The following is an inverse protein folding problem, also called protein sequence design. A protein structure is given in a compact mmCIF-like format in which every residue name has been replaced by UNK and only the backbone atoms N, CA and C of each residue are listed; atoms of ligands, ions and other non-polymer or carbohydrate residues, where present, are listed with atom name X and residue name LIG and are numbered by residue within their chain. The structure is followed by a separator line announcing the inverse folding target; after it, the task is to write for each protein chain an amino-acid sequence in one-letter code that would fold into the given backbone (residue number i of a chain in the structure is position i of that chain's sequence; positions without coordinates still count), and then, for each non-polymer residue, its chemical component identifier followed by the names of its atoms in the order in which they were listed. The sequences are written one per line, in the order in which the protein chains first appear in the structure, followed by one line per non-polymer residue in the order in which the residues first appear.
data_IF_586014575511
#
_entry.id   IF_586014575511
#
_cell.length_a   1.000
_cell.length_b   1.000
_cell.length_c   1.000
_cell.angle_alpha   90.00
_cell.angle_beta   90.00
_cell.angle_gamma   90.00
#
_symmetry.space_group_name_H-M   'P 1'
#
loop_
_entity.id
_entity.type
_entity.pdbx_description
1 polymer ?
#
# COMPACT_ATOMS: atom_id res chain seq x y z
N UNK A 1 86.47 -49.89 -4.54
CA UNK A 1 85.19 -50.04 -5.12
C UNK A 1 84.01 -49.24 -4.33
N UNK A 2 83.53 -47.98 -4.71
CA UNK A 2 83.18 -47.99 -5.78
C UNK A 2 81.53 -47.81 -6.17
N UNK A 3 80.77 -47.10 -5.95
CA UNK A 3 79.46 -46.28 -5.78
C UNK A 3 79.16 -45.38 -5.57
N UNK A 4 78.95 -44.20 -5.99
CA UNK A 4 78.11 -43.38 -6.99
C UNK A 4 76.36 -44.53 -7.33
N UNK A 5 75.78 -43.78 -7.14
CA UNK A 5 75.49 -42.34 -7.68
C UNK A 5 73.58 -42.23 -6.71
N UNK A 6 73.02 -41.42 -6.42
CA UNK A 6 71.54 -40.59 -6.58
C UNK A 6 71.78 -39.37 -6.14
N UNK A 7 71.87 -38.11 -6.41
CA UNK A 7 70.95 -36.94 -6.20
C UNK A 7 69.69 -37.05 -6.48
N UNK A 8 68.35 -37.21 -6.22
CA UNK A 8 67.19 -37.12 -6.50
C UNK A 8 67.55 -35.35 -7.19
N UNK A 9 66.82 -35.27 -7.99
CA UNK A 9 66.51 -33.70 -8.37
C UNK A 9 65.07 -33.14 -7.94
N UNK A 10 64.91 -31.86 -7.25
CA UNK A 10 64.01 -31.72 -6.55
C UNK A 10 63.07 -31.68 -8.44
N UNK A 11 61.76 -32.17 -7.75
CA UNK A 11 60.67 -32.04 -9.18
C UNK A 11 60.34 -30.10 -9.20
N UNK A 12 60.18 -30.03 -9.92
CA UNK A 12 59.74 -28.50 -10.61
C UNK A 12 58.87 -28.43 -10.59
N UNK A 13 57.72 -27.93 -9.38
CA UNK A 13 56.02 -27.94 -9.36
C UNK A 13 55.51 -26.72 -10.34
N UNK A 14 55.57 -27.11 -11.42
CA UNK A 14 54.65 -26.29 -12.40
C UNK A 14 53.78 -25.25 -11.38
N UNK A 15 53.85 -24.22 -10.55
CA UNK A 15 52.75 -23.57 -10.54
C UNK A 15 51.51 -22.84 -11.64
N UNK A 16 50.82 -23.37 -11.38
CA UNK A 16 49.61 -22.97 -12.67
C UNK A 16 49.17 -21.59 -12.16
N UNK A 17 49.64 -21.07 -13.05
CA UNK A 17 49.40 -19.74 -13.66
C UNK A 17 47.47 -19.87 -13.33
N UNK A 18 47.16 -18.85 -12.05
CA UNK A 18 45.61 -19.08 -11.72
C UNK A 18 45.16 -17.63 -12.89
N UNK A 19 46.00 -16.75 -13.50
CA UNK A 19 45.71 -15.90 -13.71
C UNK A 19 44.95 -15.71 -15.06
N UNK A 20 44.33 -16.92 -15.56
CA UNK A 20 43.84 -17.53 -17.31
C UNK A 20 42.21 -17.65 -16.48
N UNK A 21 41.52 -17.45 -15.13
CA UNK A 21 40.58 -17.67 -15.23
C UNK A 21 38.99 -16.70 -15.15
N UNK A 22 40.10 -15.63 -15.36
CA UNK A 22 39.33 -14.26 -15.25
C UNK A 22 38.51 -13.94 -16.82
N UNK A 23 37.64 -14.52 -17.46
CA UNK A 23 36.95 -14.23 -18.46
C UNK A 23 36.22 -13.01 -18.09
N UNK A 24 36.32 -12.02 -18.93
CA UNK A 24 35.46 -10.90 -18.55
C UNK A 24 33.56 -10.90 -18.58
N UNK A 25 33.10 -12.18 -18.34
CA UNK A 25 31.64 -11.81 -17.65
C UNK A 25 31.04 -10.81 -17.40
N UNK A 26 31.54 -9.56 -17.67
CA UNK A 26 30.95 -8.01 -16.90
C UNK A 26 30.29 -7.68 -18.47
N UNK A 27 29.18 -7.03 -18.49
CA UNK A 27 28.05 -6.86 -19.87
C UNK A 27 27.17 -6.97 -19.51
N UNK A 28 25.77 -8.39 -18.90
CA UNK A 28 25.07 -8.55 -18.75
C UNK A 28 24.55 -8.48 -17.29
N UNK A 29 25.46 -8.64 -16.37
CA UNK A 29 25.36 -8.53 -14.62
C UNK A 29 24.43 -7.41 -14.48
N UNK A 30 24.67 -5.77 -14.71
CA UNK A 30 24.25 -4.68 -14.30
C UNK A 30 22.27 -4.72 -14.50
N UNK A 31 22.18 -4.88 -15.96
CA UNK A 31 20.71 -5.30 -16.57
C UNK A 31 19.93 -6.01 -16.34
N UNK A 32 20.73 -7.35 -15.74
CA UNK A 32 19.60 -8.53 -15.12
C UNK A 32 19.18 -8.08 -13.50
N UNK A 33 20.49 -7.26 -13.05
CA UNK A 33 20.26 -7.08 -11.23
C UNK A 33 19.11 -6.02 -11.82
N UNK A 34 18.91 -4.89 -12.60
CA UNK A 34 17.77 -3.73 -12.66
C UNK A 34 16.59 -4.51 -12.99
N UNK A 35 16.64 -5.24 -13.92
CA UNK A 35 15.31 -6.14 -14.19
C UNK A 35 14.89 -7.11 -13.12
N UNK A 36 15.86 -7.77 -12.64
CA UNK A 36 15.11 -8.52 -10.98
C UNK A 36 14.78 -7.49 -10.04
N UNK A 37 15.13 -6.37 -9.88
CA UNK A 37 14.68 -5.20 -8.45
C UNK A 37 13.68 -5.01 -9.20
N UNK A 38 13.17 -4.48 -10.54
CA UNK A 38 11.85 -3.92 -11.30
C UNK A 38 10.91 -5.17 -10.48
N UNK A 39 11.82 -6.01 -11.32
CA UNK A 39 10.49 -7.10 -11.26
C UNK A 39 9.99 -7.56 -9.69
N UNK A 40 11.03 -7.04 -8.88
CA UNK A 40 10.31 -7.61 -7.30
C UNK A 40 9.74 -6.29 -7.17
N UNK A 41 9.97 -5.53 -6.97
CA UNK A 41 9.16 -4.02 -7.00
C UNK A 41 7.92 -4.51 -7.41
N UNK A 42 7.71 -4.71 -8.26
CA UNK A 42 6.45 -4.79 -8.56
C UNK A 42 5.39 -6.10 -8.54
N UNK A 43 6.20 -7.09 -8.40
CA UNK A 43 5.77 -8.31 -7.12
C UNK A 43 5.28 -7.76 -5.97
N UNK A 44 6.23 -6.75 -5.31
CA UNK A 44 5.37 -6.32 -3.48
C UNK A 44 4.75 -5.14 -4.28
N UNK A 45 4.94 -4.48 -5.09
CA UNK A 45 2.90 -3.70 -5.57
C UNK A 45 2.31 -4.13 -5.07
N UNK A 46 1.91 -5.65 -6.02
CA UNK A 46 1.05 -5.98 -6.46
C UNK A 46 0.52 -7.05 -5.71
N UNK A 47 1.35 -7.83 -4.51
CA UNK A 47 0.84 -8.88 -3.70
C UNK A 47 1.91 -8.81 -2.86
N UNK A 48 1.48 -7.75 -1.43
CA UNK A 48 2.20 -7.34 -0.53
C UNK A 48 2.19 -8.67 0.79
N UNK A 49 1.31 -9.12 0.52
CA UNK A 49 0.59 -10.38 1.76
C UNK A 49 1.38 -11.52 1.26
N UNK A 50 1.74 -11.91 0.16
CA UNK A 50 2.26 -13.10 -0.18
C UNK A 50 3.85 -12.81 -0.10
N UNK A 51 4.55 -11.93 0.08
CA UNK A 51 6.19 -11.37 0.83
C UNK A 51 5.73 -11.37 2.06
N UNK A 52 5.19 -11.10 2.86
CA UNK A 52 5.01 -11.00 4.15
C UNK A 52 4.69 -12.49 4.95
N UNK A 53 3.56 -13.22 4.23
CA UNK A 53 3.66 -14.16 4.50
C UNK A 53 3.63 -15.81 3.41
N UNK A 54 5.01 -16.06 2.60
CA UNK A 54 5.22 -16.54 1.88
C UNK A 54 4.46 -18.19 1.96
N UNK A 55 3.98 -18.79 3.01
CA UNK A 55 3.42 -20.10 2.64
C UNK A 55 2.72 -20.34 2.75
N UNK A 56 2.07 -21.53 1.93
CA UNK A 56 0.94 -21.99 1.50
C UNK A 56 0.26 -22.33 2.68
N UNK A 57 0.56 -23.01 3.53
CA UNK A 57 -0.35 -23.23 4.66
C UNK A 57 -1.48 -22.08 5.72
N UNK A 58 -0.04 -20.86 5.30
CA UNK A 58 -0.40 -19.44 6.02
C UNK A 58 -1.87 -19.11 5.14
N UNK A 59 -2.74 -19.78 4.48
CA UNK A 59 -3.43 -19.28 4.35
C UNK A 59 -4.85 -18.19 4.65
N UNK A 60 -5.19 -18.64 5.68
CA UNK A 60 -6.07 -18.63 6.54
C UNK A 60 -5.12 -17.14 7.48
N UNK A 61 -3.75 -16.85 7.79
CA UNK A 61 -3.50 -15.99 7.94
C UNK A 61 -3.13 -14.60 7.32
N UNK A 62 -3.29 -14.70 6.31
CA UNK A 62 -3.13 -14.04 4.17
C UNK A 62 -4.81 -13.33 4.43
N UNK A 63 -5.90 -14.19 4.49
CA UNK A 63 -7.03 -13.66 4.56
C UNK A 63 -7.43 -13.05 5.22
N UNK A 64 -7.00 -12.91 6.89
CA UNK A 64 -7.33 -12.23 8.20
C UNK A 64 -6.92 -10.82 7.90
N UNK A 65 -5.32 -11.01 7.62
CA UNK A 65 -4.32 -10.05 7.14
C UNK A 65 -5.09 -8.80 6.09
N UNK A 66 -5.56 -9.87 4.93
CA UNK A 66 -5.99 -8.61 3.83
C UNK A 66 -7.59 -8.10 4.24
N UNK A 67 -8.05 -8.51 5.15
CA UNK A 67 -9.12 -8.27 5.72
C UNK A 67 -9.11 -7.00 7.05
N UNK A 68 -8.35 -7.27 7.85
CA UNK A 68 -7.43 -6.09 8.32
C UNK A 68 -7.36 -4.80 7.66
N UNK A 69 -6.33 -4.93 6.60
CA UNK A 69 -5.85 -3.62 5.53
C UNK A 69 -7.11 -3.55 4.90
N UNK A 70 -8.06 -4.05 4.52
CA UNK A 70 -9.50 -3.47 3.96
C UNK A 70 -9.97 -2.66 5.02
N UNK A 71 -10.61 -3.37 6.36
CA UNK A 71 -11.20 -2.52 7.25
C UNK A 71 -10.65 -1.21 8.01
N UNK A 72 -9.29 -1.10 8.10
CA UNK A 72 -8.31 -0.02 8.29
C UNK A 72 -8.10 1.09 7.03
N UNK A 73 -8.43 0.30 5.91
CA UNK A 73 -8.98 1.49 4.66
C UNK A 73 -9.90 2.11 4.63
N UNK A 74 -11.39 1.42 4.55
CA UNK A 74 -12.45 1.74 4.68
C UNK A 74 -12.45 2.55 5.95
N UNK A 75 -11.84 2.61 7.07
CA UNK A 75 -11.74 3.29 8.60
C UNK A 75 -11.21 4.58 8.58
N UNK A 76 -10.06 4.48 7.42
CA UNK A 76 -9.34 5.69 7.23
C UNK A 76 -10.29 6.53 6.39
N UNK A 77 -10.79 6.10 5.23
CA UNK A 77 -11.71 6.87 4.36
C UNK A 77 -13.06 7.74 5.34
N UNK A 78 -13.83 7.00 5.78
CA UNK A 78 -14.88 7.22 6.81
C UNK A 78 -14.39 8.02 8.08
N UNK A 79 -13.22 7.81 8.48
CA UNK A 79 -12.87 8.97 9.06
C UNK A 79 -12.55 10.78 8.16
N UNK A 80 -12.12 10.16 7.55
CA UNK A 80 -11.86 11.31 6.63
C UNK A 80 -12.75 12.15 5.72
N UNK A 81 -14.05 11.73 5.57
CA UNK A 81 -15.13 12.08 4.81
C UNK A 81 -16.32 12.63 5.80
N UNK A 82 -16.12 11.58 7.30
CA UNK A 82 -16.85 12.46 8.48
C UNK A 82 -15.89 13.70 9.04
N UNK A 83 -14.79 13.91 8.80
CA UNK A 83 -14.32 15.22 9.16
C UNK A 83 -14.15 16.16 8.16
N UNK A 84 -14.07 15.95 6.93
CA UNK A 84 -14.46 16.47 5.66
C UNK A 84 -15.69 17.17 5.96
N UNK A 85 -16.74 16.57 6.34
CA UNK A 85 -18.28 16.99 6.33
C UNK A 85 -18.46 17.90 7.79
N UNK A 86 -18.05 17.88 8.70
CA UNK A 86 -17.72 18.52 9.67
C UNK A 86 -17.16 20.16 9.51
N UNK A 87 -16.25 19.94 8.64
CA UNK A 87 -15.58 21.48 8.32
C UNK A 87 -16.11 21.95 7.22
N UNK A 88 -16.76 21.30 6.33
CA UNK A 88 -17.50 21.87 4.79
C UNK A 88 -19.12 21.81 4.79
N UNK A 89 -19.56 20.94 5.34
CA UNK A 89 -20.78 21.14 5.64
C UNK A 89 -21.28 20.13 4.70
N UNK A 90 -20.38 19.75 4.16
CA UNK A 90 -20.49 18.80 2.52
C UNK A 90 -19.64 17.76 2.81
N UNK A 91 -20.01 16.43 1.95
CA UNK A 91 -19.12 15.33 1.69
C UNK A 91 -17.88 15.90 0.23
N UNK A 92 -17.14 15.37 0.45
CA UNK A 92 -15.71 15.65 -0.79
C UNK A 92 -16.44 14.97 -1.82
N UNK A 93 -16.18 16.03 -3.25
CA UNK A 93 -16.67 15.14 -4.48
C UNK A 93 -15.62 14.28 -4.62
N UNK A 94 -14.80 13.76 -4.02
CA UNK A 94 -13.59 12.47 -4.84
C UNK A 94 -12.49 12.34 -3.61
N UNK A 95 -11.97 11.28 -3.62
CA UNK A 95 -11.16 10.60 -2.79
C UNK A 95 -9.79 11.43 -2.96
N UNK A 96 -9.46 12.03 -4.08
CA UNK A 96 -8.53 12.83 -4.82
C UNK A 96 -8.21 14.10 -3.76
N UNK A 97 -9.39 14.56 -3.60
CA UNK A 97 -9.38 16.28 -2.72
C UNK A 97 -8.81 15.99 -1.34
N UNK A 98 -9.53 14.62 -1.04
CA UNK A 98 -8.87 14.35 0.90
C UNK A 98 -7.04 13.79 0.42
N UNK A 99 -6.85 13.59 -0.49
CA UNK A 99 -5.18 13.05 -0.76
C UNK A 99 -4.91 14.83 -0.65
N UNK A 100 -5.45 15.45 -1.17
CA UNK A 100 -4.85 16.89 -2.01
C UNK A 100 -4.75 17.55 -0.43
N UNK A 101 -5.42 17.68 -0.05
CA UNK A 101 -5.72 18.47 1.85
C UNK A 101 -4.97 17.27 2.84
N UNK A 102 -4.19 15.94 2.45
CA UNK A 102 -3.13 15.10 3.29
C UNK A 102 -4.17 14.60 4.67
N UNK A 103 -5.44 14.46 4.39
CA UNK A 103 -6.31 13.27 5.08
C UNK A 103 -6.30 12.08 4.79
N UNK A 104 -6.17 11.65 3.61
CA UNK A 104 -5.51 10.68 3.20
C UNK A 104 -4.23 10.35 2.22
N UNK A 105 -4.07 9.17 2.63
CA UNK A 105 -2.60 8.78 1.77
C UNK A 105 -3.25 8.75 0.04
N UNK A 106 -2.02 8.26 -0.97
CA UNK A 106 -2.44 8.24 -2.29
C UNK A 106 -2.61 6.35 -2.17
N UNK A 107 -2.35 6.15 -1.27
CA UNK A 107 -2.46 4.47 -1.24
C UNK A 107 -3.84 3.81 -0.38
N UNK A 108 -4.62 5.13 -0.24
CA UNK A 108 -6.16 4.74 0.59
C UNK A 108 -6.95 4.83 -0.62
N UNK A 109 -6.68 5.21 -2.29
CA UNK A 109 -7.12 5.36 -3.32
C UNK A 109 -7.49 4.07 -3.94
N UNK A 110 -6.76 2.94 -3.60
CA UNK A 110 -6.89 1.68 -3.89
C UNK A 110 -7.29 0.72 -2.87
N UNK A 111 -8.24 -0.45 -3.55
CA UNK A 111 -8.69 -1.65 -2.80
C UNK A 111 -7.57 -2.30 -2.37
N UNK A 112 -7.76 -3.69 -1.39
CA UNK A 112 -6.69 -4.26 -1.10
C UNK A 112 -6.53 -5.43 -2.31
N UNK A 113 -7.16 -5.55 -3.62
CA UNK A 113 -7.09 -5.90 -4.88
C UNK A 113 -6.23 -5.03 -5.59
N UNK A 114 -5.59 -3.57 -5.28
CA UNK A 114 -5.01 -2.90 -6.20
C UNK A 114 -5.79 -1.89 -6.88
N UNK A 115 -7.42 -2.13 -7.15
CA UNK A 115 -8.75 -1.65 -7.91
C UNK A 115 -9.20 -0.12 -7.36
N UNK A 116 -8.66 0.50 -8.05
CA UNK A 116 -9.27 2.59 -7.63
C UNK A 116 -10.47 2.00 -7.47
N UNK A 117 -10.84 2.78 -6.53
CA UNK A 117 -11.96 3.66 -5.56
C UNK A 117 -12.60 4.43 -6.14
N UNK A 118 -13.64 4.50 -6.58
CA UNK A 118 -14.59 5.63 -7.15
C UNK A 118 -15.21 6.32 -6.14
N UNK A 119 -15.25 7.89 -5.60
CA UNK A 119 -16.18 8.13 -4.38
C UNK A 119 -17.01 8.31 -5.38
N UNK A 120 -18.42 8.27 -5.02
CA UNK A 120 -19.53 8.82 -5.15
C UNK A 120 -20.49 8.96 -3.92
N UNK A 121 -20.39 10.65 -3.61
CA UNK A 121 -20.98 11.46 -2.76
C UNK A 121 -22.03 11.39 -3.20
N UNK A 122 -23.16 11.27 -1.83
CA UNK A 122 -24.80 11.42 -1.66
C UNK A 122 -25.23 12.72 -0.82
N UNK A 123 -26.43 12.80 -0.76
CA UNK A 123 -26.88 14.00 0.57
C UNK A 123 -25.98 13.36 1.79
N UNK A 124 -26.61 12.82 1.90
CA UNK A 124 -26.21 12.42 3.63
C UNK A 124 -25.11 10.71 3.66
N UNK A 125 -24.99 10.36 2.46
CA UNK A 125 -24.06 8.95 2.50
C UNK A 125 -22.92 9.53 1.24
N UNK A 126 -22.29 8.78 1.61
CA UNK A 126 -21.00 8.18 0.45
C UNK A 126 -21.30 6.52 0.09
N UNK A 127 -20.52 6.43 -1.22
CA UNK A 127 -20.28 4.68 -1.97
C UNK A 127 -18.87 5.13 -2.24
N UNK A 128 -18.38 4.01 -2.09
CA UNK A 128 -16.89 3.72 -2.84
C UNK A 128 -17.23 2.14 -3.70
N UNK A 129 -17.19 2.41 -4.64
CA UNK A 129 -17.25 1.88 -6.00
C UNK A 129 -15.97 1.11 -6.63
N UNK A 130 -15.39 -0.16 -6.61
CA UNK A 130 -14.39 -0.60 -7.13
C UNK A 130 -14.17 -0.37 -8.54
N UNK A 131 -13.35 0.21 -9.34
CA UNK A 131 -13.06 0.16 -10.75
C UNK A 131 -12.39 -0.82 -11.68
N UNK A 132 -12.67 -2.23 -12.17
CA UNK A 132 -11.84 -2.53 -12.68
C UNK A 132 -11.60 -2.52 -14.04
N UNK A 133 -10.62 -2.45 -14.62
CA UNK A 133 -10.33 -1.93 -16.19
C UNK A 133 -10.92 -0.08 -16.70
N UNK A 134 -11.09 0.33 -15.07
CA UNK A 134 -11.83 1.96 -15.26
C UNK A 134 -13.13 1.73 -15.52
N UNK A 135 -13.79 0.48 -15.16
CA UNK A 135 -15.67 0.73 -15.15
C UNK A 135 -15.75 0.28 -14.23
N UNK A 136 -17.01 0.98 -13.52
CA UNK A 136 -17.48 0.50 -11.96
C UNK A 136 -18.33 -1.11 -11.87
N UNK A 137 -17.39 -1.74 -10.48
CA UNK A 137 -17.63 -2.85 -10.27
C UNK A 137 -18.94 -3.15 -9.16
N UNK A 138 -20.18 -2.18 -9.13
CA UNK A 138 -20.96 -1.80 -8.63
C UNK A 138 -21.29 -3.41 -7.79
N UNK A 139 -21.47 -4.78 -8.18
CA UNK A 139 -21.54 -5.44 -6.94
C UNK A 139 -20.77 -5.39 -5.41
N UNK A 140 -19.63 -4.59 -6.03
CA UNK A 140 -18.11 -4.50 -4.38
C UNK A 140 -18.37 -2.79 -4.00
N UNK A 141 -19.18 -2.68 -4.59
CA UNK A 141 -19.87 -0.90 -4.10
C UNK A 141 -20.33 -1.24 -2.49
N UNK A 142 -19.89 0.10 -1.90
CA UNK A 142 -20.07 0.25 -0.19
C UNK A 142 -20.42 1.24 -0.23
N UNK A 143 -21.50 1.59 0.55
CA UNK A 143 -22.88 2.19 0.67
C UNK A 143 -22.52 2.82 2.11
N UNK A 144 -22.16 3.68 3.03
CA UNK A 144 -21.79 4.45 4.06
C UNK A 144 -22.52 5.46 4.32
N UNK A 145 -23.21 5.78 5.68
CA UNK A 145 -24.21 6.99 5.68
C UNK A 145 -23.79 7.17 7.12
N UNK A 146 -24.16 8.76 6.93
CA UNK A 146 -24.05 9.58 8.47
C UNK A 146 -25.58 9.45 9.51
N UNK A 147 -26.35 8.77 8.73
CA UNK A 147 -27.33 8.44 9.58
C UNK A 147 -27.43 7.94 11.05
N UNK A 148 -26.54 7.54 11.14
CA UNK A 148 -26.06 6.21 12.33
C UNK A 148 -25.06 7.11 13.36
N UNK A 149 -24.59 7.91 12.75
CA UNK A 149 -23.51 8.99 13.57
C UNK A 149 -24.49 10.00 14.18
N UNK A 150 -25.03 10.10 15.65
CA UNK A 150 -25.81 11.11 16.51
C UNK A 150 -24.96 12.69 16.13
N UNK A 151 -23.50 13.15 16.32
CA UNK A 151 -23.38 14.16 15.95
C UNK A 151 -23.43 14.60 14.75
N UNK A 152 -23.86 14.40 13.71
CA UNK A 152 -23.71 14.81 12.24
C UNK A 152 -25.24 14.48 11.75
N UNK A 153 -26.03 14.01 12.60
CA UNK A 153 -27.63 14.38 12.36
C UNK A 153 -27.87 15.67 12.13
N UNK A 154 -28.62 16.14 11.32
CA UNK A 154 -29.48 17.17 11.06
C UNK A 154 -30.19 17.29 12.03
N UNK A 155 -31.00 16.41 12.19
CA UNK A 155 -31.98 16.35 13.69
C UNK A 155 -31.81 17.08 14.79
N UNK A 156 -30.22 16.44 15.17
CA UNK A 156 -29.81 17.16 16.64
C UNK A 156 -28.74 17.90 16.50
N UNK A 157 -28.27 18.69 15.18
CA UNK A 157 -27.79 19.91 15.23
C UNK A 157 -29.03 20.84 15.38
N UNK A 158 -28.81 21.91 16.47
CA UNK A 158 -29.89 23.06 16.65
C UNK A 158 -29.76 23.68 15.52
N UNK A 159 -30.66 24.35 14.59
CA UNK A 159 -30.99 25.00 14.10
C UNK A 159 -30.63 26.24 14.55
N UNK A 160 -29.53 27.03 13.84
CA UNK A 160 -28.81 27.89 13.81
C UNK A 160 -29.77 29.07 14.34
N UNK A 161 -30.96 29.21 15.51
CA UNK A 161 -31.69 30.37 15.52
C UNK A 161 -31.09 31.50 15.72
N UNK A 162 -31.35 32.19 14.93
CA UNK A 162 -30.71 33.69 14.68
C UNK A 162 -30.99 34.75 15.51
N UNK A 163 -30.09 34.46 16.55
CA UNK A 163 -30.77 35.27 17.83
C UNK A 163 -29.55 35.61 18.14
N UNK A 164 -29.23 36.53 18.89
CA UNK A 164 -28.00 36.84 19.54
C UNK A 164 -27.24 36.12 20.49
N UNK A 165 -25.69 35.67 20.62
CA UNK A 165 -24.90 34.69 21.55
C UNK A 165 -25.29 34.93 22.84
N UNK A 166 -25.61 34.37 23.53
CA UNK A 166 -26.02 34.33 24.91
C UNK A 166 -24.63 34.84 25.98
N UNK A 167 -24.82 36.46 26.33
CA UNK A 167 -23.57 36.73 26.93
C UNK A 167 -23.65 36.16 28.71
N UNK A 168 -22.34 34.96 28.59
CA UNK A 168 -23.21 34.82 29.76
C UNK A 168 -21.66 35.49 30.45
N UNK A 169 -22.13 36.40 31.69
CA UNK A 169 -21.18 37.37 32.27
C UNK A 169 -21.19 35.89 33.54
N UNK A 170 -19.45 35.76 33.76
CA UNK A 170 -19.15 34.94 34.71
C UNK A 170 -18.57 36.35 35.84
N UNK A 171 -19.23 36.03 36.89
CA UNK A 171 -19.30 36.67 38.03
C UNK A 171 -17.80 35.93 39.05
#
# INVERSE_FOLDING_TARGET
RASETQLEEPSTIHVLDRSELQAPIAGFGPLFAVVLTLLVAVVVWLQPARLLLPFPWQSSERAAFERLLHTSTTQRIDRSSRTWFLLEADYPDSLEEMVAVGMLASSDLDDSNGRRLRYVKGVASYRLVPLEDGEPVEDLAREESINDDFLLDSQFLPETSGGPPALYLID
#
